data_IF_715166766698
#
_entry.id   IF_715166766698
#
_cell.length_a   1.000
_cell.length_b   1.000
_cell.length_c   1.000
_cell.angle_alpha   90.00
_cell.angle_beta   90.00
_cell.angle_gamma   90.00
#
_symmetry.space_group_name_H-M   'P 1'
#
loop_
_entity.id
_entity.type
_entity.pdbx_description
1 polymer ?
#
# COMPACT_ATOMS: atom_id res chain seq x y z
N UNK A 1 11.98 15.65 -24.60
CA UNK A 1 11.75 14.72 -24.05
C UNK A 1 10.85 14.84 -23.32
N UNK A 2 9.81 14.63 -22.77
CA UNK A 2 9.03 14.68 -21.39
C UNK A 2 9.60 13.65 -20.54
N UNK A 3 9.57 14.10 -19.78
CA UNK A 3 9.87 14.02 -18.33
C UNK A 3 8.78 12.70 -17.71
N UNK A 4 8.83 11.84 -17.62
CA UNK A 4 7.89 10.99 -16.73
C UNK A 4 8.00 11.29 -15.35
N UNK A 5 7.18 12.01 -15.08
CA UNK A 5 7.14 12.44 -13.71
C UNK A 5 6.67 11.72 -12.93
N UNK A 6 7.55 11.51 -11.56
CA UNK A 6 7.24 10.59 -10.67
C UNK A 6 6.01 9.49 -10.60
N UNK A 7 5.91 8.12 -10.99
CA UNK A 7 5.16 7.12 -11.32
C UNK A 7 3.68 7.75 -9.97
N UNK A 8 2.45 8.62 -10.36
CA UNK A 8 1.29 8.14 -9.34
C UNK A 8 1.61 7.32 -8.35
N UNK A 9 1.91 7.32 -6.67
CA UNK A 9 1.68 6.49 -6.16
C UNK A 9 0.37 5.57 -5.73
N UNK A 10 0.15 4.51 -6.01
CA UNK A 10 -1.08 3.86 -5.87
C UNK A 10 -1.76 3.29 -4.44
N UNK A 11 -2.51 4.39 -3.85
CA UNK A 11 -3.20 4.87 -2.72
C UNK A 11 -4.17 3.16 -2.51
N UNK A 12 -4.54 2.90 -1.52
CA UNK A 12 -5.78 1.88 -1.59
C UNK A 12 -7.04 2.78 -0.99
N UNK A 13 -8.19 2.25 -0.98
CA UNK A 13 -8.45 2.82 -0.42
C UNK A 13 -8.88 3.25 1.59
N UNK A 14 -8.17 3.58 1.62
CA UNK A 14 -7.68 4.09 3.26
C UNK A 14 -9.14 4.03 4.15
N UNK A 15 -10.11 5.52 3.77
CA UNK A 15 -11.69 5.30 4.58
C UNK A 15 -12.01 4.09 4.77
N UNK A 16 -11.80 3.52 3.47
CA UNK A 16 -12.65 1.75 3.67
C UNK A 16 -11.75 1.29 4.60
N UNK A 17 -11.00 1.02 4.28
CA UNK A 17 -9.96 0.00 5.21
C UNK A 17 -10.05 0.33 6.76
N UNK A 18 -9.71 2.06 7.28
CA UNK A 18 -9.92 2.35 8.55
C UNK A 18 -11.45 1.97 9.11
N UNK A 19 -12.68 2.35 8.26
CA UNK A 19 -14.09 1.82 8.43
C UNK A 19 -14.21 0.25 9.37
N UNK A 20 -13.76 -0.19 7.88
CA UNK A 20 -13.72 -2.03 8.21
C UNK A 20 -12.45 -2.44 9.48
N UNK A 21 -11.73 -1.79 9.96
CA UNK A 21 -11.30 -1.83 10.77
C UNK A 21 -11.80 -1.80 11.97
N UNK A 22 -12.46 -0.58 12.35
CA UNK A 22 -13.16 -0.45 13.30
C UNK A 22 -12.74 -0.03 14.40
N UNK A 23 -12.96 -0.90 15.40
CA UNK A 23 -12.37 -0.70 17.24
C UNK A 23 -11.21 -1.86 16.78
N UNK A 24 -10.77 -2.02 16.06
CA UNK A 24 -9.34 -3.02 15.91
C UNK A 24 -8.27 -2.40 16.11
N UNK A 25 -7.60 -2.08 17.17
CA UNK A 25 -6.18 -0.63 17.04
C UNK A 25 -5.66 -1.34 16.34
N UNK A 26 -5.15 -2.61 16.80
CA UNK A 26 -3.90 -3.70 15.63
C UNK A 26 -4.03 -3.14 14.10
N UNK A 27 -5.17 -3.45 13.52
CA UNK A 27 -6.02 -3.42 12.13
C UNK A 27 -5.68 -1.94 11.82
N UNK A 28 -6.05 -0.75 12.56
CA UNK A 28 -6.37 0.67 12.17
C UNK A 28 -4.79 1.38 12.18
N UNK A 29 -3.69 0.56 13.15
CA UNK A 29 -2.01 0.75 13.33
C UNK A 29 -1.85 0.27 11.92
N UNK A 30 -1.97 -0.68 11.35
CA UNK A 30 -1.42 -1.15 10.55
C UNK A 30 -1.75 -0.57 9.36
N UNK A 31 -3.25 -0.18 9.10
CA UNK A 31 -3.52 0.77 7.77
C UNK A 31 -2.67 1.84 7.51
N UNK A 32 -2.81 2.67 8.77
CA UNK A 32 -1.98 4.07 9.15
C UNK A 32 -0.15 3.57 8.52
N UNK A 33 0.46 2.85 9.20
CA UNK A 33 1.44 2.58 8.87
C UNK A 33 1.94 2.13 7.14
N UNK A 34 0.89 1.87 6.68
CA UNK A 34 0.79 1.07 4.86
C UNK A 34 0.40 2.63 4.39
N UNK A 35 -0.19 3.78 4.95
CA UNK A 35 -0.50 5.04 4.51
C UNK A 35 1.24 6.13 4.46
N UNK A 36 1.64 5.64 5.69
CA UNK A 36 2.62 6.80 6.16
C UNK A 36 3.77 5.89 5.19
N UNK A 37 3.94 4.53 4.93
CA UNK A 37 5.03 4.12 4.07
C UNK A 37 4.56 4.76 2.84
N UNK A 38 3.39 4.67 1.77
CA UNK A 38 3.39 5.01 0.37
C UNK A 38 3.59 6.28 0.55
N UNK A 39 3.09 7.54 1.30
CA UNK A 39 3.40 9.01 1.08
C UNK A 39 4.58 9.50 1.61
N UNK A 40 6.14 8.42 1.81
CA UNK A 40 7.19 8.49 1.95
C UNK A 40 8.20 9.31 1.00
N UNK A 41 8.90 10.01 1.21
CA UNK A 41 9.64 10.95 -0.39
C UNK A 41 10.21 9.70 -0.67
N UNK A 42 10.35 8.38 -0.54
CA UNK A 42 11.39 7.37 -0.92
C UNK A 42 10.22 6.14 -0.30
N UNK A 43 9.28 5.48 -0.49
CA UNK A 43 9.00 4.20 -0.01
C UNK A 43 9.73 3.24 -0.53
N UNK A 44 9.64 2.01 0.47
CA UNK A 44 10.45 1.04 0.65
C UNK A 44 9.81 -0.19 0.28
N UNK A 45 9.70 -0.82 -1.18
CA UNK A 45 8.90 -1.63 -1.58
C UNK A 45 9.01 -3.13 -0.77
N UNK A 46 9.81 -3.63 0.57
CA UNK A 46 9.97 -4.23 0.72
C UNK A 46 9.24 -4.04 1.97
N UNK A 47 8.98 -3.03 2.55
CA UNK A 47 8.18 -2.88 3.95
C UNK A 47 7.18 -2.20 3.17
N UNK A 48 6.26 -1.75 2.09
CA UNK A 48 5.13 -1.97 1.64
C UNK A 48 4.41 -3.03 1.40
N UNK A 49 5.07 -4.40 0.72
CA UNK A 49 4.93 -5.76 0.85
C UNK A 49 4.80 -6.15 1.88
N UNK A 50 5.56 -5.71 3.37
CA UNK A 50 4.74 -6.20 4.37
C UNK A 50 4.33 -5.68 4.82
N UNK A 51 3.53 -4.51 5.01
CA UNK A 51 2.33 -4.10 5.24
C UNK A 51 1.32 -4.55 4.86
N UNK A 52 1.30 -4.92 3.38
CA UNK A 52 0.00 -5.30 2.60
C UNK A 52 -0.06 -6.70 3.14
N UNK A 53 0.98 -7.69 3.56
CA UNK A 53 0.95 -8.96 4.02
C UNK A 53 0.13 -8.64 5.15
N UNK A 54 0.47 -8.12 6.06
CA UNK A 54 -0.04 -8.04 7.66
C UNK A 54 -1.42 -6.91 7.62
N UNK A 55 -1.85 -6.73 6.63
CA UNK A 55 -3.23 -5.93 6.48
C UNK A 55 -4.10 -7.36 5.99
N UNK A 56 -3.62 -8.10 5.03
CA UNK A 56 -4.27 -9.20 4.14
C UNK A 56 -3.98 -10.34 5.53
N UNK A 57 -3.65 -10.14 6.58
CA UNK A 57 -3.98 -11.31 7.66
C UNK A 57 -5.05 -10.89 8.53
N UNK A 58 -5.98 -9.25 8.42
CA UNK A 58 -6.85 -9.33 8.94
C UNK A 58 -8.36 -9.43 8.02
N UNK A 59 -9.61 -10.62 8.28
CA UNK A 59 -9.97 -11.35 7.49
C UNK A 59 -11.07 -9.85 7.02
N UNK A 60 -10.97 -9.01 8.02
CA UNK A 60 -11.86 -8.01 7.55
C UNK A 60 -11.23 -6.67 6.42
N UNK A 61 -10.54 -6.84 6.06
CA UNK A 61 -8.99 -6.52 5.58
C UNK A 61 -8.73 -6.81 4.01
N UNK A 62 -8.63 -7.88 3.98
CA UNK A 62 -8.42 -9.03 3.55
C UNK A 62 -8.72 -8.88 1.71
N UNK A 63 -9.78 -8.82 1.41
CA UNK A 63 -10.08 -8.64 0.40
C UNK A 63 -9.75 -7.32 -0.61
N UNK A 64 -10.37 -6.17 0.67
CA UNK A 64 -9.62 -4.64 0.30
C UNK A 64 -8.55 -4.43 -0.90
N UNK A 65 -7.82 -5.19 0.49
CA UNK A 65 -5.92 -5.04 0.40
C UNK A 65 -5.37 -5.83 -0.40
N UNK A 66 -5.92 -7.09 -0.88
CA UNK A 66 -6.17 -8.28 -1.88
C UNK A 66 -6.16 -7.52 -3.29
N UNK A 67 -7.52 -7.22 -3.44
CA UNK A 67 -7.78 -6.05 -4.74
C UNK A 67 -6.67 -4.88 -5.13
N UNK A 68 -6.60 -4.34 -4.04
CA UNK A 68 -5.66 -3.10 -4.45
C UNK A 68 -4.58 -3.59 -5.07
N UNK A 69 -3.12 -5.22 -3.75
CA UNK A 69 -1.98 -5.06 -4.22
C UNK A 69 -2.15 -5.72 -5.46
N UNK A 70 -2.92 -6.59 -5.85
CA UNK A 70 -2.51 -7.65 -6.91
C UNK A 70 -3.36 -6.64 -8.45
N UNK A 71 -3.84 -4.99 -8.24
CA UNK A 71 -4.00 -4.40 -9.30
C UNK A 71 -2.70 -4.15 -10.19
N UNK A 72 -2.93 -4.38 -11.50
CA UNK A 72 -1.93 -3.81 -12.68
C UNK A 72 -0.82 -2.36 -12.27
N UNK A 73 -1.57 -1.64 -11.65
CA UNK A 73 -0.91 -0.48 -12.01
C UNK A 73 -0.40 -0.29 -10.48
N UNK A 74 -0.76 -1.37 -9.11
CA UNK A 74 0.30 -1.07 -7.99
C UNK A 74 1.58 -1.80 -8.48
N UNK A 75 1.06 -3.02 -9.01
CA UNK A 75 2.18 -4.16 -9.14
C UNK A 75 3.32 -3.59 -9.95
N UNK A 76 2.97 -2.69 -11.23
CA UNK A 76 3.72 -1.48 -11.79
C UNK A 76 4.86 -1.09 -11.68
N UNK A 77 3.97 0.23 -10.12
CA UNK A 77 4.58 1.03 -9.43
C UNK A 77 5.72 0.47 -8.58
N UNK A 78 4.85 -0.91 -7.79
CA UNK A 78 6.29 -1.56 -6.95
C UNK A 78 7.10 -1.96 -7.97
N UNK A 79 7.15 -2.97 -8.94
CA UNK A 79 8.56 -2.85 -10.14
C UNK A 79 8.90 -1.74 -10.19
N UNK A 80 8.17 -0.80 -10.23
CA UNK A 80 9.25 0.65 -10.61
C UNK A 80 10.08 0.80 -9.75
N UNK A 81 9.48 1.17 -8.68
CA UNK A 81 10.18 1.52 -7.36
C UNK A 81 11.62 0.17 -7.22
N UNK A 82 10.96 -0.54 -6.91
CA UNK A 82 12.15 -1.43 -6.97
C UNK A 82 13.12 -1.38 -7.80
N UNK A 83 13.02 -1.35 -9.32
CA UNK A 83 13.77 -1.34 -10.24
C UNK A 83 14.96 -0.20 -10.16
N UNK A 84 14.09 1.25 -9.78
CA UNK A 84 14.61 2.40 -9.43
C UNK A 84 15.22 2.34 -8.35
N UNK A 85 15.74 1.27 -7.63
CA UNK A 85 16.14 1.07 -6.09
C UNK A 85 17.24 1.45 -6.31
N UNK A 86 18.24 1.87 -5.17
CA UNK A 86 19.48 1.25 -4.88
C UNK A 86 19.75 0.05 -4.72
#
# INVERSE_FOLDING_TARGET
MSDPGPPNVPHPPYDELRAAAGADARAAASVDALEAELDADAPDPAAVQRHAAVLRGFPVLEARIANWWDAPDTQRWVKAITDAGL
#
